data_IF_007848490388
#
_entry.id   IF_007848490388
#
_cell.length_a   1.000
_cell.length_b   1.000
_cell.length_c   1.000
_cell.angle_alpha   90.00
_cell.angle_beta   90.00
_cell.angle_gamma   90.00
#
_symmetry.space_group_name_H-M   'P 1'
#
loop_
_entity.id
_entity.type
_entity.pdbx_description
1 polymer ?
#
# COMPACT_ATOMS: atom_id res chain seq x y z
N UNK A 1 10.53 -14.00 0.51
CA UNK A 1 10.19 -12.64 -0.20
C UNK A 1 9.05 -11.99 -0.01
N UNK A 2 9.42 -11.11 0.88
CA UNK A 2 7.57 -10.60 0.60
C UNK A 2 7.44 -9.93 -0.73
N UNK A 3 6.14 -10.57 -1.37
CA UNK A 3 5.13 -9.94 -2.76
C UNK A 3 4.28 -9.42 -2.46
N UNK A 4 3.65 -8.50 -3.05
CA UNK A 4 2.67 -7.75 -3.36
C UNK A 4 1.78 -8.49 -4.43
N UNK A 5 0.52 -8.74 -4.08
CA UNK A 5 -0.13 -9.55 -5.19
C UNK A 5 -0.57 -7.96 -6.67
N UNK A 6 -0.23 -8.41 -7.44
CA UNK A 6 -0.37 -7.62 -8.98
C UNK A 6 0.69 -6.27 -9.16
N UNK A 7 0.55 -5.94 -9.79
CA UNK A 7 1.47 -4.79 -10.02
C UNK A 7 1.25 -3.48 -9.29
N UNK A 8 2.35 -2.75 -8.59
CA UNK A 8 2.21 -1.69 -8.30
C UNK A 8 1.31 -0.17 -8.86
N UNK A 9 0.77 0.21 -8.25
CA UNK A 9 0.59 1.54 -9.42
C UNK A 9 0.15 3.20 -8.61
N UNK A 10 0.36 2.57 -6.80
CA UNK A 10 0.57 4.08 -6.20
C UNK A 10 1.44 3.90 -5.18
N UNK A 11 1.64 4.70 -4.40
CA UNK A 11 2.87 4.31 -3.11
C UNK A 11 2.31 5.74 -2.42
N UNK A 12 2.27 5.75 -1.21
CA UNK A 12 2.54 6.98 0.18
C UNK A 12 2.92 6.46 1.01
N UNK A 13 3.43 7.52 1.76
CA UNK A 13 3.98 7.95 3.16
C UNK A 13 3.28 8.11 4.13
N UNK A 14 3.22 8.11 5.70
CA UNK A 14 2.87 7.97 6.55
C UNK A 14 3.55 8.47 7.87
N UNK A 15 3.45 9.12 8.87
CA UNK A 15 4.16 9.32 10.02
C UNK A 15 5.33 9.37 9.90
N UNK A 16 5.69 10.34 9.14
CA UNK A 16 7.63 10.55 8.96
C UNK A 16 8.50 9.60 8.39
N UNK A 17 7.17 8.53 6.92
CA UNK A 17 7.66 7.84 6.58
C UNK A 17 8.19 6.41 7.24
N UNK A 18 7.24 6.00 8.59
CA UNK A 18 7.87 5.09 9.18
C UNK A 18 6.65 4.14 8.75
N UNK A 19 5.64 4.60 7.82
CA UNK A 19 4.49 3.32 7.42
C UNK A 19 4.53 4.33 5.73
N UNK A 20 5.07 3.12 5.12
CA UNK A 20 4.54 2.96 3.77
C UNK A 20 3.49 2.15 3.14
N UNK A 21 2.48 2.91 2.35
CA UNK A 21 0.66 2.65 1.68
C UNK A 21 1.53 1.87 0.36
N UNK A 22 0.73 1.10 -0.44
CA UNK A 22 1.12 0.40 -1.69
C UNK A 22 -0.27 0.26 -1.83
N UNK A 23 -0.80 0.75 -3.16
CA UNK A 23 -2.08 0.77 -3.74
C UNK A 23 -1.50 -0.47 -5.43
N UNK A 24 -2.17 -1.76 -5.65
CA UNK A 24 -1.71 -2.40 -6.57
C UNK A 24 -2.92 -2.23 -7.72
N UNK A 25 -3.22 -3.12 -9.29
CA UNK A 25 -3.82 -2.83 -10.29
C UNK A 25 -4.57 -4.53 -9.56
N UNK A 26 -4.74 -5.00 -8.55
CA UNK A 26 -5.54 -5.73 -7.86
C UNK A 26 -6.59 -5.41 -6.56
N UNK A 27 -6.34 -3.49 -6.87
CA UNK A 27 -7.35 -2.98 -5.94
C UNK A 27 -6.88 -3.41 -4.53
N UNK A 28 -5.57 -4.07 -4.26
CA UNK A 28 -5.18 -4.33 -2.88
C UNK A 28 -4.32 -3.04 -2.28
N UNK A 29 -4.91 -3.03 -1.14
CA UNK A 29 -4.07 -1.80 -0.25
C UNK A 29 -3.11 -2.53 0.79
N UNK A 30 -1.37 -2.20 0.71
CA UNK A 30 -0.57 -2.76 1.63
C UNK A 30 -0.41 -1.92 2.28
N UNK A 31 0.03 -1.83 3.94
CA UNK A 31 1.06 -0.92 4.56
C UNK A 31 1.96 -2.07 4.97
N UNK A 32 3.05 -1.05 4.75
CA UNK A 32 4.94 -1.48 5.20
C UNK A 32 4.97 -0.99 6.23
N UNK A 33 5.54 -1.42 7.32
CA UNK A 33 6.40 -0.63 8.21
C UNK A 33 7.70 -0.68 8.00
N UNK A 34 8.28 0.50 8.27
CA UNK A 34 9.61 0.77 7.99
C UNK A 34 11.01 0.01 8.92
N UNK A 35 10.40 -0.38 10.07
CA UNK A 35 11.52 -0.71 11.46
C UNK A 35 11.29 -2.06 10.98
N UNK A 36 10.48 -2.54 10.44
CA UNK A 36 10.36 -4.09 10.79
C UNK A 36 10.27 -4.73 9.28
N UNK A 37 9.93 -3.99 8.38
CA UNK A 37 9.69 -4.30 6.69
C UNK A 37 8.57 -5.60 6.98
N UNK A 38 7.97 -5.46 7.86
CA UNK A 38 6.38 -5.94 7.87
C UNK A 38 5.14 -5.08 7.14
N UNK A 39 4.97 -6.36 5.78
CA UNK A 39 3.42 -5.91 4.95
C UNK A 39 2.76 -6.76 5.49
N UNK A 40 1.37 -6.08 5.87
CA UNK A 40 0.43 -6.20 5.84
C UNK A 40 -0.78 -5.81 4.65
N UNK A 41 -1.29 -6.63 4.52
CA UNK A 41 -2.53 -6.46 3.42
C UNK A 41 -3.68 -5.84 4.12
N UNK A 42 -4.31 -4.70 3.74
CA UNK A 42 -5.15 -4.23 5.14
C UNK A 42 -6.54 -3.58 4.65
N UNK A 43 -6.35 -3.73 2.99
CA UNK A 43 -7.98 -3.48 2.25
C UNK A 43 -7.66 -3.90 1.19
N UNK A 44 -8.67 -4.32 0.37
CA UNK A 44 -9.29 -5.20 -1.04
C UNK A 44 -10.44 -4.27 -1.29
N UNK A 45 -10.23 -3.51 -2.56
CA UNK A 45 -11.82 -3.29 -3.40
C UNK A 45 -12.38 -3.75 -4.52
N UNK A 46 -13.23 -3.28 -4.94
CA UNK A 46 -13.94 -3.32 -6.46
C UNK A 46 -12.53 -3.76 -7.48
N UNK A 47 -13.17 -4.17 -8.80
CA UNK A 47 -12.39 -4.69 -9.65
C UNK A 47 -11.65 -3.41 -10.48
N UNK A 48 -10.75 -2.47 -9.77
CA UNK A 48 -10.12 -1.31 -10.61
C UNK A 48 -8.73 -1.43 -10.15
N UNK A 49 -8.00 -0.75 -10.33
CA UNK A 49 -6.74 -0.34 -10.27
C UNK A 49 -6.94 0.56 -8.84
N UNK A 50 -5.72 0.95 -8.01
CA UNK A 50 -5.49 1.92 -7.11
C UNK A 50 -4.64 3.01 -7.45
N UNK A 51 -5.22 3.90 -7.94
CA UNK A 51 -4.09 5.17 -8.55
C UNK A 51 -3.59 5.72 -7.86
N UNK A 52 -4.06 6.03 -7.14
CA UNK A 52 -3.30 7.41 -5.51
C UNK A 52 -3.88 6.91 -4.30
N UNK A 53 -3.01 7.19 -2.98
CA UNK A 53 -3.34 6.96 -2.03
C UNK A 53 -2.72 8.49 -1.14
N UNK A 54 -4.11 8.73 -0.80
CA UNK A 54 -3.56 10.68 -0.09
C UNK A 54 -3.70 10.11 1.37
N UNK A 55 -3.08 11.16 2.53
CA UNK A 55 -3.92 10.99 3.47
C UNK A 55 -3.84 12.29 3.79
N UNK A 56 -5.23 12.83 4.78
CA UNK A 56 -5.53 14.12 5.10
C UNK A 56 -4.27 14.97 5.72
N UNK A 57 -3.82 16.29 5.57
CA UNK A 57 -3.48 16.77 7.07
C UNK A 57 -3.55 17.18 8.33
#
# INVERSE_FOLDING_TARGET
TLQATGSITSLALRGEGHMIFIGTDRSHIYKVNYADWKMELINTCHNSPINDIAFPL
#
